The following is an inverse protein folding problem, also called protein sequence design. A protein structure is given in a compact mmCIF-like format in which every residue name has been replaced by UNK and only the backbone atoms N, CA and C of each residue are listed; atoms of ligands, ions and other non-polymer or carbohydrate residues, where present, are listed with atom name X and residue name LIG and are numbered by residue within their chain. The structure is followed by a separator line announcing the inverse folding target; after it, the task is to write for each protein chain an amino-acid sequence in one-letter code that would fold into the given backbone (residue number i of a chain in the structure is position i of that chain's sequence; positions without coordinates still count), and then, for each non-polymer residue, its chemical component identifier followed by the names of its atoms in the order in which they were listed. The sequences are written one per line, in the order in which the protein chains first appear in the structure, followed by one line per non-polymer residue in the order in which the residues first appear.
data_IF_253186998524
#
_entry.id   IF_253186998524
#
_cell.length_a   1.000
_cell.length_b   1.000
_cell.length_c   1.000
_cell.angle_alpha   90.00
_cell.angle_beta   90.00
_cell.angle_gamma   90.00
#
_symmetry.space_group_name_H-M   'P 1'
#
loop_
_entity.id
_entity.type
_entity.pdbx_description
1 polymer ?
#
# COMPACT_ATOMS: atom_id res chain seq x y z
N UNK A 1 9.95 17.06 13.42
CA UNK A 1 8.65 16.59 13.15
C UNK A 1 8.45 15.01 13.93
N UNK A 2 7.59 15.30 14.62
CA UNK A 2 7.89 13.96 15.76
C UNK A 2 7.22 12.76 15.70
N UNK A 3 6.95 11.59 15.92
CA UNK A 3 6.43 10.13 15.49
C UNK A 3 4.90 10.35 15.36
N UNK A 4 4.49 11.34 16.21
CA UNK A 4 2.89 10.83 16.49
C UNK A 4 3.14 11.99 14.56
N UNK A 5 3.33 12.96 14.28
CA UNK A 5 3.30 13.93 13.43
C UNK A 5 3.58 12.81 11.96
N UNK A 6 4.41 12.00 11.81
CA UNK A 6 5.13 11.02 10.70
C UNK A 6 3.45 9.74 10.88
N UNK A 7 3.15 9.79 12.01
CA UNK A 7 2.27 8.38 12.14
C UNK A 7 1.00 8.92 11.10
N UNK A 8 0.68 10.21 11.68
CA UNK A 8 -0.39 10.67 10.98
C UNK A 8 -0.69 11.01 9.48
N UNK A 9 0.72 11.54 8.73
CA UNK A 9 1.06 11.51 7.36
C UNK A 9 1.26 10.51 6.72
N UNK A 10 1.57 9.24 7.29
CA UNK A 10 1.76 7.32 6.99
C UNK A 10 0.34 6.90 7.03
N UNK A 11 -0.40 7.37 8.21
CA UNK A 11 -1.87 6.45 8.13
C UNK A 11 -2.80 7.23 8.61
N UNK A 12 -2.76 8.49 8.69
CA UNK A 12 -3.72 9.40 9.09
C UNK A 12 -4.28 10.57 7.86
N UNK A 13 -5.43 11.08 8.32
CA UNK A 13 -6.36 11.76 7.59
C UNK A 13 -5.20 12.59 6.55
N UNK A 14 -4.16 13.21 7.40
CA UNK A 14 -3.40 14.56 7.00
C UNK A 14 -2.37 13.66 5.75
N UNK A 15 -2.39 14.92 5.07
CA UNK A 15 -0.88 14.56 3.90
C UNK A 15 -0.05 15.98 3.63
N UNK A 16 -0.09 16.79 4.96
CA UNK A 16 0.69 17.65 4.67
C UNK A 16 1.54 17.58 4.26
N UNK A 17 2.20 19.18 4.20
CA UNK A 17 3.35 19.36 3.76
C UNK A 17 4.65 19.07 4.66
N UNK A 18 5.58 18.00 3.72
CA UNK A 18 6.73 17.25 4.26
C UNK A 18 8.28 17.83 4.51
N UNK A 19 8.20 19.30 4.12
CA UNK A 19 9.34 19.68 4.27
C UNK A 19 10.47 19.52 5.15
N UNK A 20 9.96 19.08 6.35
CA UNK A 20 10.96 19.19 7.40
C UNK A 20 10.95 17.58 8.36
N UNK A 21 10.83 16.51 7.30
CA UNK A 21 11.43 15.28 7.51
C UNK A 21 12.33 15.08 8.02
N UNK A 22 12.94 14.14 9.33
CA UNK A 22 14.26 13.97 10.20
C UNK A 22 14.96 13.08 9.55
N UNK A 23 16.19 12.83 8.72
CA UNK A 23 16.79 12.16 8.65
C UNK A 23 17.49 11.71 9.64
N UNK A 24 17.69 11.98 10.80
CA UNK A 24 17.96 11.46 11.93
C UNK A 24 17.49 11.86 12.81
N UNK A 25 17.04 10.52 14.01
CA UNK A 25 15.24 10.03 14.83
C UNK A 25 15.91 9.08 15.00
N UNK A 26 14.83 8.30 15.70
CA UNK A 26 14.74 6.48 15.99
C UNK A 26 14.26 5.77 14.64
N UNK A 27 14.54 4.78 15.28
CA UNK A 27 14.73 3.23 13.58
C UNK A 27 12.85 3.40 13.39
N UNK A 28 11.80 3.89 14.15
CA UNK A 28 10.78 4.12 13.88
C UNK A 28 10.26 5.35 13.31
N UNK A 29 11.07 6.08 13.40
CA UNK A 29 11.08 8.09 12.95
C UNK A 29 11.41 7.77 11.43
N UNK A 30 12.27 6.96 11.18
CA UNK A 30 13.15 6.48 10.17
C UNK A 30 12.26 5.62 8.62
N UNK A 31 11.52 4.98 9.51
CA UNK A 31 10.69 3.86 8.90
C UNK A 31 9.63 4.56 8.22
N UNK A 32 8.66 5.60 9.00
CA UNK A 32 7.70 6.49 8.75
C UNK A 32 7.81 7.19 7.85
N UNK A 33 9.06 8.22 8.36
CA UNK A 33 9.80 9.18 7.13
C UNK A 33 9.84 8.44 5.83
N UNK A 34 10.12 7.35 5.66
CA UNK A 34 10.41 6.48 4.41
C UNK A 34 9.01 6.26 4.19
N UNK A 35 8.09 5.86 5.02
CA UNK A 35 6.59 5.74 4.13
C UNK A 35 6.10 6.76 3.33
N UNK A 36 6.63 8.14 4.10
CA UNK A 36 5.78 9.05 3.77
C UNK A 36 6.62 9.40 2.33
N UNK A 37 7.84 9.82 2.14
CA UNK A 37 8.90 9.64 1.31
C UNK A 37 8.66 9.31 0.32
N UNK A 38 8.32 7.56 0.33
CA UNK A 38 7.99 6.67 -0.74
C UNK A 38 6.51 7.06 -1.73
N UNK A 39 5.55 7.50 -0.61
CA UNK A 39 4.05 7.93 -0.93
C UNK A 39 4.45 9.36 -2.38
N UNK A 40 5.04 9.92 -1.74
CA UNK A 40 5.52 11.47 -2.83
C UNK A 40 6.37 10.87 -3.94
N UNK A 41 6.79 9.38 -3.66
CA UNK A 41 7.36 9.21 -5.12
C UNK A 41 8.91 9.64 -4.86
N UNK A 42 9.47 9.93 -3.63
CA UNK A 42 10.91 10.55 -3.42
C UNK A 42 11.85 8.88 -2.68
N UNK A 43 11.81 7.97 -3.88
CA UNK A 43 12.01 6.57 -3.35
C UNK A 43 13.22 6.41 -3.08
N UNK A 44 14.34 7.14 -3.88
CA UNK A 44 15.81 7.35 -3.36
C UNK A 44 16.07 7.43 -1.82
N UNK A 45 15.38 8.88 -1.59
CA UNK A 45 15.55 9.65 -0.44
C UNK A 45 14.69 8.61 0.79
N UNK A 46 13.63 7.84 0.56
CA UNK A 46 13.16 6.92 1.17
C UNK A 46 14.19 5.39 1.76
N UNK A 47 14.63 5.34 0.45
CA UNK A 47 16.08 3.71 0.26
C UNK A 47 17.01 4.67 1.24
N UNK A 48 17.55 5.54 1.34
CA UNK A 48 18.37 6.05 2.39
C UNK A 48 17.95 5.80 3.96
N UNK A 49 16.78 6.45 4.15
CA UNK A 49 16.43 5.96 5.50
C UNK A 49 16.54 4.52 5.16
N UNK A 50 15.98 3.72 4.90
CA UNK A 50 15.12 2.04 4.76
C UNK A 50 16.74 1.47 5.04
N UNK A 51 17.56 1.94 4.15
CA UNK A 51 19.04 0.73 3.78
C UNK A 51 19.75 0.17 5.37
N UNK A 52 20.21 1.49 6.06
CA UNK A 52 20.38 0.92 7.67
C UNK A 52 19.57 0.34 8.00
N UNK A 53 17.88 0.31 8.32
CA UNK A 53 17.47 -0.05 9.04
C UNK A 53 17.26 -1.43 8.86
N UNK A 54 17.13 -2.06 7.74
CA UNK A 54 17.59 -3.33 6.63
C UNK A 54 18.32 -4.22 7.06
N UNK A 55 19.70 -3.65 6.98
CA UNK A 55 20.78 -4.18 7.51
C UNK A 55 21.52 -4.09 8.95
N UNK A 56 20.00 -3.98 10.05
CA UNK A 56 20.44 -3.27 11.34
C UNK A 56 20.33 -5.22 11.87
N UNK A 57 20.20 -5.19 13.56
CA UNK A 57 20.03 -6.12 14.12
C UNK A 57 18.49 -6.55 14.62
N UNK A 58 18.11 -5.66 14.25
CA UNK A 58 16.32 -5.50 15.22
C UNK A 58 15.93 -5.99 14.16
N UNK A 59 15.17 -7.62 14.28
CA UNK A 59 14.62 -8.32 12.96
C UNK A 59 13.23 -7.49 12.71
N UNK A 60 12.30 -6.75 13.83
CA UNK A 60 11.22 -6.32 13.56
C UNK A 60 11.33 -4.96 12.47
N UNK A 61 12.23 -4.17 13.06
CA UNK A 61 12.99 -2.87 12.08
C UNK A 61 13.21 -3.30 10.50
N UNK A 62 14.20 -4.56 10.47
CA UNK A 62 14.78 -5.42 9.22
C UNK A 62 13.72 -5.61 8.45
N UNK A 63 12.62 -6.20 8.91
CA UNK A 63 11.52 -6.77 8.07
C UNK A 63 10.60 -5.44 7.50
N UNK A 64 10.21 -4.75 8.52
CA UNK A 64 9.33 -3.05 8.10
C UNK A 64 10.10 -2.64 7.04
N UNK A 65 11.70 -2.89 6.91
CA UNK A 65 12.43 -1.72 6.15
C UNK A 65 12.66 -2.21 4.93
N UNK A 66 12.63 -3.77 4.70
CA UNK A 66 12.85 -4.77 3.52
C UNK A 66 11.65 -4.59 2.79
N UNK A 67 9.93 -4.42 3.48
CA UNK A 67 8.93 -4.84 2.92
C UNK A 67 8.41 -3.31 2.48
N UNK A 68 9.09 -2.09 3.17
CA UNK A 68 8.59 -1.17 2.40
C UNK A 68 9.74 -0.66 1.32
N UNK A 69 10.68 -0.72 1.34
CA UNK A 69 11.77 -0.61 -0.24
C UNK A 69 10.98 -2.06 -1.30
N UNK A 70 10.85 -2.88 -0.94
CA UNK A 70 10.07 -3.82 -1.42
C UNK A 70 9.09 -3.39 -2.58
N UNK A 71 7.96 -2.80 -1.63
CA UNK A 71 7.02 -1.76 -2.29
C UNK A 71 7.28 -0.72 -3.33
N UNK A 72 8.32 0.21 -2.49
CA UNK A 72 8.97 1.27 -3.55
C UNK A 72 9.19 0.52 -4.76
N UNK A 73 10.04 -0.28 -4.99
CA UNK A 73 10.30 -1.15 -5.88
C UNK A 73 9.24 -1.83 -7.09
N UNK A 74 8.34 -2.32 -6.37
CA UNK A 74 7.17 -2.69 -7.41
C UNK A 74 6.41 -1.50 -7.67
N UNK A 75 5.99 0.18 -6.97
CA UNK A 75 5.82 1.13 -8.07
C UNK A 75 6.64 1.06 -8.87
N UNK A 76 7.65 0.91 -9.67
CA UNK A 76 8.46 1.53 -10.66
C UNK A 76 8.73 -0.24 -11.47
N UNK A 77 8.02 -1.31 -11.22
CA UNK A 77 7.93 -2.50 -12.18
C UNK A 77 9.12 -3.45 -11.99
N UNK A 78 9.96 -3.32 -10.74
CA UNK A 78 11.39 -4.20 -10.57
C UNK A 78 10.52 -5.05 -9.79
N UNK A 79 9.38 -5.95 -10.15
CA UNK A 79 9.00 -7.19 -9.17
C UNK A 79 9.76 -8.29 -8.48
N UNK A 80 11.32 -8.46 -9.17
CA UNK A 80 11.53 -9.61 -9.43
C UNK A 80 12.62 -9.20 -8.04
N UNK A 81 13.04 -8.09 -8.22
CA UNK A 81 14.04 -6.89 -6.72
C UNK A 81 13.28 -6.82 -5.46
N UNK A 82 11.81 -6.46 -6.02
CA UNK A 82 10.78 -6.50 -4.87
C UNK A 82 10.46 -8.06 -3.97
N UNK A 83 10.55 -9.07 -4.89
CA UNK A 83 10.32 -10.47 -4.53
C UNK A 83 11.44 -11.07 -3.46
N UNK A 84 12.77 -10.22 -3.54
CA UNK A 84 14.28 -10.68 -3.02
C UNK A 84 13.95 -9.89 -1.42
N UNK A 85 13.74 -8.72 -1.74
CA UNK A 85 13.39 -7.68 -0.39
C UNK A 85 12.28 -8.75 0.57
N UNK A 86 11.07 -8.95 -0.35
CA UNK A 86 9.96 -9.45 1.01
C UNK A 86 10.50 -10.82 1.40
N UNK A 87 11.22 -11.86 0.67
CA UNK A 87 11.95 -12.76 0.68
C UNK A 87 12.88 -12.38 2.49
N UNK A 88 13.73 -11.35 2.15
CA UNK A 88 14.68 -10.82 3.32
C UNK A 88 13.78 -10.91 4.54
N UNK A 89 12.63 -9.93 4.28
CA UNK A 89 11.59 -9.42 5.10
C UNK A 89 11.16 -10.58 6.28
N UNK A 90 10.36 -11.74 4.90
CA UNK A 90 10.01 -12.58 6.10
C UNK A 90 10.67 -13.30 6.77
N UNK A 91 11.95 -13.67 6.42
CA UNK A 91 13.14 -14.49 6.92
C UNK A 91 13.60 -13.55 8.51
N UNK A 92 13.39 -11.83 7.93
CA UNK A 92 13.83 -11.34 9.53
C UNK A 92 12.78 -11.71 10.56
N UNK A 93 11.38 -11.94 10.08
CA UNK A 93 10.25 -11.96 11.39
C UNK A 93 10.35 -13.56 11.31
N UNK A 94 10.98 -14.46 10.74
CA UNK A 94 10.82 -16.28 10.32
C UNK A 94 9.95 -16.62 10.43
N UNK A 95 9.43 -17.54 9.59
CA UNK A 95 8.50 -18.51 8.77
C UNK A 95 7.75 -19.20 10.28
N UNK A 96 7.09 -18.92 11.01
CA UNK A 96 6.35 -19.78 12.00
C UNK A 96 5.16 -19.51 11.89
N UNK A 97 4.74 -20.53 11.28
CA UNK A 97 3.14 -21.90 10.90
C UNK A 97 3.32 -22.52 10.20
N UNK A 98 4.03 -23.57 10.93
CA UNK A 98 3.75 -25.35 11.10
C UNK A 98 4.68 -26.15 11.88
N UNK A 99 4.80 -26.25 13.29
CA UNK A 99 5.19 -26.94 14.02
C UNK A 99 5.73 -26.86 15.26
N UNK A 100 5.13 -26.04 15.95
CA UNK A 100 4.61 -25.61 17.18
C UNK A 100 3.25 -26.43 17.62
N UNK A 101 3.13 -27.57 17.36
CA UNK A 101 2.26 -28.56 18.63
C UNK A 101 3.32 -30.21 18.27
N UNK A 102 3.77 -30.49 19.46
CA UNK A 102 4.33 -31.84 19.49
C UNK A 102 5.99 -31.43 20.18
N UNK A 103 5.85 -31.08 21.47
CA UNK A 103 7.17 -31.57 22.06
C UNK A 103 6.48 -32.93 22.75
N UNK A 104 6.00 -33.88 22.21
CA UNK A 104 6.18 -35.11 22.23
C UNK A 104 7.29 -36.33 21.52
N UNK A 105 8.43 -36.38 22.37
CA UNK A 105 8.85 -37.42 22.80
C UNK A 105 9.35 -38.55 21.37
N UNK A 106 10.68 -38.42 21.07
CA UNK A 106 11.04 -39.39 20.11
C UNK A 106 11.11 -40.61 20.01
N UNK A 107 11.18 -40.98 18.81
CA UNK A 107 10.69 -42.68 18.69
C UNK A 107 10.64 -42.92 17.46
N UNK A 108 11.66 -43.70 17.04
CA UNK A 108 12.06 -44.77 15.22
C UNK A 108 12.00 -44.21 13.90
N UNK A 109 13.14 -44.00 13.19
CA UNK A 109 12.83 -44.38 11.97
C UNK A 109 13.00 -45.48 11.33
N UNK A 110 13.28 -45.89 9.84
CA UNK A 110 12.99 -45.19 8.82
C UNK A 110 12.60 -46.14 7.83
N UNK A 111 11.94 -46.03 6.75
CA UNK A 111 11.26 -46.73 5.68
C UNK A 111 11.88 -46.01 4.17
N UNK A 112 12.49 -46.67 3.11
CA UNK A 112 12.75 -46.03 2.09
C UNK A 112 11.72 -46.30 0.71
N UNK A 113 12.03 -46.37 -0.23
CA UNK A 113 11.91 -46.20 -1.86
C UNK A 113 10.38 -45.51 -1.84
N UNK A 114 10.01 -44.77 -3.39
CA UNK A 114 10.77 -44.69 -4.41
C UNK A 114 9.99 -44.14 -5.96
N UNK A 115 10.84 -43.64 -6.65
CA UNK A 115 10.61 -43.26 -8.04
C UNK A 115 9.29 -42.20 -8.53
N UNK A 116 10.20 -41.87 -9.66
CA UNK A 116 9.05 -40.88 -10.70
C UNK A 116 8.69 -41.51 -11.54
N UNK A 117 8.21 -41.72 -12.90
CA UNK A 117 8.32 -40.89 -13.69
C UNK A 117 7.15 -39.49 -14.31
N UNK A 118 7.37 -38.93 -15.09
CA UNK A 118 7.86 -38.57 -16.05
C UNK A 118 6.94 -37.72 -17.08
N UNK A 119 7.41 -36.41 -17.46
CA UNK A 119 7.69 -35.80 -18.73
C UNK A 119 5.56 -35.90 -19.60
N UNK A 120 5.42 -34.35 -19.88
CA UNK A 120 4.02 -34.05 -20.70
C UNK A 120 4.59 -32.42 -20.89
N UNK A 121 4.84 -31.85 -22.02
CA UNK A 121 4.88 -31.40 -23.16
C UNK A 121 3.66 -30.59 -23.44
N UNK A 122 3.93 -29.29 -23.99
CA UNK A 122 3.20 -27.98 -24.31
C UNK A 122 3.92 -26.79 -24.13
N UNK A 123 4.32 -26.36 -25.91
CA UNK A 123 4.72 -25.37 -26.07
C UNK A 123 4.23 -23.73 -26.02
N UNK A 124 4.76 -22.74 -26.31
CA UNK A 124 4.63 -21.09 -25.91
C UNK A 124 3.03 -20.53 -25.98
N UNK A 125 2.46 -20.84 -25.29
CA UNK A 125 1.52 -19.70 -25.08
C UNK A 125 1.52 -18.32 -25.25
N UNK A 126 1.75 -17.22 -26.08
CA UNK A 126 1.90 -16.39 -26.13
C UNK A 126 0.53 -15.53 -25.68
N UNK A 127 0.90 -14.54 -24.79
CA UNK A 127 -0.47 -13.89 -24.03
C UNK A 127 0.15 -12.40 -24.41
N UNK A 128 -0.26 -11.45 -24.82
CA UNK A 128 -0.15 -10.28 -25.03
C UNK A 128 -0.89 -9.26 -24.05
N UNK A 129 -0.14 -8.24 -24.16
CA UNK A 129 -0.76 -6.75 -24.22
C UNK A 129 -1.76 -6.62 -23.06
N UNK A 130 -1.48 -6.25 -21.68
CA UNK A 130 -2.25 -5.22 -20.86
C UNK A 130 -2.80 -4.21 -21.42
N UNK A 131 -4.36 -4.18 -22.01
CA UNK A 131 -5.20 -3.34 -21.60
C UNK A 131 -4.98 -2.39 -23.10
N UNK A 132 -5.23 -2.47 -24.10
CA UNK A 132 -6.04 -1.49 -24.81
C UNK A 132 -7.13 -1.27 -25.13
N UNK A 133 -7.47 -0.08 -25.24
CA UNK A 133 -9.13 0.67 -24.84
C UNK A 133 -10.23 -0.23 -26.02
N UNK A 134 -11.25 0.07 -25.68
CA UNK A 134 -12.39 0.00 -26.31
C UNK A 134 -13.54 1.03 -26.02
N UNK A 135 -13.51 1.97 -27.03
CA UNK A 135 -14.33 2.82 -27.12
C UNK A 135 -15.42 2.95 -28.09
N UNK A 136 -17.05 4.03 -27.95
CA UNK A 136 -17.63 4.67 -28.65
C UNK A 136 -19.06 4.34 -27.32
N UNK A 137 -20.13 5.14 -27.33
CA UNK A 137 -20.14 6.53 -27.90
C UNK A 137 -21.44 6.70 -27.30
N UNK A 138 -21.89 8.07 -27.64
CA UNK A 138 -22.83 9.57 -27.80
C UNK A 138 -23.63 9.52 -27.17
N UNK A 139 -24.11 10.83 -26.63
CA UNK A 139 -25.05 11.49 -26.73
C UNK A 139 -25.91 11.51 -24.87
N UNK A 140 -26.61 12.65 -24.51
CA UNK A 140 -26.15 14.55 -24.68
C UNK A 140 -27.04 15.12 -23.72
N UNK A 141 -27.35 16.29 -23.72
CA UNK A 141 -28.26 17.17 -22.98
C UNK A 141 -28.32 17.39 -21.38
N UNK A 142 -28.32 18.00 -20.30
CA UNK A 142 -28.02 19.83 -20.98
C UNK A 142 -28.26 20.11 -19.54
N UNK A 143 -27.88 21.43 -19.11
CA UNK A 143 -28.15 22.54 -18.31
C UNK A 143 -28.03 22.57 -16.77
N UNK A 144 -27.74 23.69 -16.23
CA UNK A 144 -27.98 23.94 -14.84
C UNK A 144 -28.76 25.23 -14.90
N UNK A 145 -28.87 26.47 -13.88
CA UNK A 145 -28.31 26.33 -12.41
C UNK A 145 -28.55 27.02 -11.82
N UNK A 146 -28.10 27.22 -10.78
CA UNK A 146 -28.14 28.70 -9.72
C UNK A 146 -28.71 28.97 -8.57
N UNK A 147 -28.39 29.80 -7.14
CA UNK A 147 -29.17 30.54 -6.18
C UNK A 147 -28.95 30.10 -5.13
N UNK A 148 -27.64 31.03 -4.38
CA UNK A 148 -27.57 31.74 -3.52
C UNK A 148 -28.75 32.01 -2.39
N UNK A 149 -28.09 32.53 -1.24
CA UNK A 149 -28.37 33.03 -0.19
C UNK A 149 -28.26 32.58 1.33
N UNK A 150 -27.09 32.80 2.14
CA UNK A 150 -27.21 34.42 3.15
C UNK A 150 -28.33 34.41 4.13
N UNK A 151 -27.90 34.49 5.27
CA UNK A 151 -27.82 35.36 5.99
C UNK A 151 -27.98 34.31 7.83
N UNK A 152 -27.25 35.17 8.46
CA UNK A 152 -26.93 35.44 9.98
C UNK A 152 -27.64 36.21 10.72
N UNK A 153 -28.19 36.51 11.96
CA UNK A 153 -27.53 36.29 12.92
C UNK A 153 -27.85 36.22 14.18
N UNK A 154 -26.94 35.79 15.51
CA UNK A 154 -27.45 35.94 16.72
C UNK A 154 -28.02 37.09 17.51
N UNK A 155 -28.75 37.06 18.56
CA UNK A 155 -27.92 36.42 19.91
C UNK A 155 -28.77 36.17 21.26
N UNK A 156 -28.45 35.39 22.42
CA UNK A 156 -28.42 35.47 23.76
C UNK A 156 -27.49 34.88 24.79
N UNK A 157 -26.94 35.41 25.66
CA UNK A 157 -26.06 35.51 26.88
C UNK A 157 -27.17 35.34 28.25
N UNK A 158 -26.51 34.01 28.76
CA UNK A 158 -26.16 34.12 30.08
C UNK A 158 -25.45 33.27 30.85
N UNK A 159 -24.44 33.62 31.71
CA UNK A 159 -24.00 33.55 32.82
C UNK A 159 -24.04 32.29 33.23
N UNK A 160 -23.24 31.63 34.73
CA UNK A 160 -21.89 31.82 34.97
C UNK A 160 -21.44 31.24 36.62
N UNK A 161 -20.57 31.07 37.09
CA UNK A 161 -20.22 30.53 38.28
C UNK A 161 -19.70 29.66 38.69
N UNK A 162 -18.76 28.65 39.14
CA UNK A 162 -17.80 29.44 39.94
C UNK A 162 -16.81 28.49 40.16
N UNK A 163 -15.47 28.53 40.38
CA UNK A 163 -14.59 28.27 41.43
C UNK A 163 -12.91 27.50 40.83
N UNK A 164 -12.07 28.40 41.42
CA UNK A 164 -10.63 28.56 40.91
C UNK A 164 -10.02 27.12 41.56
N UNK A 165 -8.11 27.80 41.87
CA UNK A 165 -7.25 26.34 42.01
C UNK A 165 -6.33 26.42 43.10
N UNK A 166 -5.46 26.31 42.96
CA UNK A 166 -4.37 25.23 42.59
C UNK A 166 -3.13 24.24 43.46
N UNK A 167 -2.80 23.57 42.50
CA UNK A 167 -1.25 22.80 43.92
C UNK A 167 -0.39 21.95 42.56
N UNK A 168 0.72 22.31 42.22
CA UNK A 168 1.70 22.00 41.93
C UNK A 168 2.63 20.60 43.08
N UNK A 169 2.69 20.11 41.53
CA UNK A 169 4.19 18.83 42.02
C UNK A 169 4.62 17.85 40.75
N UNK A 170 6.33 18.04 40.71
CA UNK A 170 6.93 17.20 39.89
C UNK A 170 8.22 17.11 40.65
N UNK A 171 9.12 16.02 40.44
CA UNK A 171 8.73 14.50 40.22
C UNK A 171 9.63 13.65 41.29
N UNK A 172 9.57 12.17 41.51
CA UNK A 172 10.74 11.68 42.70
C UNK A 172 10.45 10.39 41.84
N UNK A 173 11.70 9.85 41.06
CA UNK A 173 12.30 8.90 41.03
C UNK A 173 12.01 7.05 41.51
N UNK A 174 12.06 6.37 40.75
CA UNK A 174 11.57 5.17 41.29
C UNK A 174 12.07 4.42 40.00
N UNK A 175 12.99 3.35 40.19
CA UNK A 175 13.56 2.84 38.76
C UNK A 175 12.75 1.62 39.40
N UNK A 176 11.44 0.94 38.61
CA UNK A 176 11.27 -0.30 38.71
C UNK A 176 11.73 -1.03 37.48
N UNK A 177 12.84 -2.08 38.01
CA UNK A 177 13.02 -3.41 37.20
C UNK A 177 11.92 -3.88 36.68
N UNK A 178 11.69 -3.57 35.64
CA UNK A 178 10.13 -4.66 35.29
C UNK A 178 10.58 -4.99 33.86
N UNK A 179 10.73 -6.49 34.04
CA UNK A 179 11.04 -7.60 33.08
C UNK A 179 9.55 -8.08 33.50
N UNK A 180 8.60 -8.23 32.82
CA UNK A 180 7.71 -9.18 31.60
C UNK A 180 6.76 -8.33 30.66
N UNK A 181 6.89 -8.28 29.37
CA UNK A 181 5.73 -7.94 28.70
C UNK A 181 6.01 -6.58 27.87
N UNK A 182 6.69 -7.10 26.89
CA UNK A 182 6.67 -5.80 25.73
C UNK A 182 5.77 -6.14 24.84
N UNK A 183 4.56 -5.94 24.96
CA UNK A 183 3.32 -6.34 23.94
C UNK A 183 2.29 -5.06 23.85
N UNK A 184 3.03 -3.92 23.45
CA UNK A 184 1.81 -3.04 23.02
C UNK A 184 1.69 -3.19 21.69
N UNK A 185 0.26 -4.04 21.17
CA UNK A 185 0.29 -4.29 19.68
C UNK A 185 0.39 -2.71 19.44
N UNK A 186 1.06 -2.52 18.15
CA UNK A 186 0.72 -1.55 17.34
C UNK A 186 0.22 -1.37 16.34
N UNK A 187 -1.37 -0.18 16.58
CA UNK A 187 -2.51 0.04 16.06
C UNK A 187 -2.56 -0.11 14.29
N UNK A 188 -1.25 0.63 13.90
CA UNK A 188 -1.32 0.76 12.48
C UNK A 188 -0.31 -0.59 11.98
N UNK A 189 -0.09 -1.83 13.01
CA UNK A 189 0.54 -2.89 12.36
C UNK A 189 2.04 -2.71 11.95
N UNK A 190 2.48 -2.29 12.89
CA UNK A 190 4.21 -2.16 12.86
C UNK A 190 4.68 -2.50 13.97
N UNK A 191 4.05 -4.00 14.17
CA UNK A 191 4.53 -4.92 15.19
C UNK A 191 5.35 -6.22 14.14
N UNK A 192 5.59 -7.47 14.93
CA UNK A 192 5.89 -8.44 14.37
C UNK A 192 5.12 -9.19 13.61
N UNK A 193 3.55 -9.06 13.98
CA UNK A 193 2.29 -10.10 13.40
C UNK A 193 2.29 -8.55 11.68
N UNK A 194 2.08 -8.06 11.92
CA UNK A 194 1.69 -6.96 11.20
C UNK A 194 3.09 -6.90 10.11
N UNK A 195 4.00 -7.29 9.90
CA UNK A 195 5.45 -6.71 9.34
C UNK A 195 5.57 -8.37 9.02
N UNK A 196 5.37 -9.50 9.81
CA UNK A 196 5.07 -10.97 8.53
C UNK A 196 3.80 -10.84 7.57
N UNK A 197 2.43 -10.16 7.67
CA UNK A 197 1.19 -10.18 7.12
C UNK A 197 1.90 -9.35 6.04
N UNK A 198 2.53 -8.00 5.83
CA UNK A 198 3.53 -7.30 4.99
C UNK A 198 4.17 -8.26 4.00
N UNK A 199 5.28 -8.72 4.55
CA UNK A 199 5.65 -9.74 3.79
C UNK A 199 5.24 -10.71 3.23
N UNK A 200 4.65 -11.52 3.64
CA UNK A 200 3.27 -12.23 2.82
C UNK A 200 2.36 -11.50 1.45
N UNK A 201 1.96 -10.47 1.90
CA UNK A 201 1.60 -9.78 0.75
C UNK A 201 2.06 -9.20 -0.55
N UNK A 202 3.50 -8.63 0.25
CA UNK A 202 4.44 -8.18 -1.22
C UNK A 202 5.03 -8.99 -1.77
N UNK A 203 5.28 -10.88 -0.94
CA UNK A 203 5.51 -11.52 -2.32
C UNK A 203 4.45 -12.19 -2.71
N UNK A 204 3.30 -12.22 -1.99
CA UNK A 204 1.66 -12.40 -3.03
C UNK A 204 1.93 -11.45 -4.69
N UNK A 205 2.18 -10.08 -4.20
CA UNK A 205 2.01 -9.04 -5.55
C UNK A 205 3.23 -9.68 -6.33
N UNK A 206 4.15 -9.93 -5.96
CA UNK A 206 5.40 -10.60 -7.16
C UNK A 206 5.31 -11.50 -7.73
N UNK A 207 4.81 -12.67 -7.19
CA UNK A 207 4.33 -13.78 -7.59
C UNK A 207 3.58 -13.53 -8.71
N UNK A 208 2.40 -12.87 -8.09
CA UNK A 208 1.00 -12.08 -9.23
C UNK A 208 1.67 -11.81 -10.48
N UNK A 209 2.19 -10.74 -10.40
CA UNK A 209 3.15 -9.90 -11.22
C UNK A 209 4.27 -10.90 -12.06
N UNK A 210 4.62 -11.75 -11.69
CA UNK A 210 5.34 -12.92 -12.46
C UNK A 210 4.15 -13.68 -12.97
N UNK A 211 3.00 -14.02 -13.07
CA UNK A 211 2.28 -14.97 -13.68
C UNK A 211 2.02 -16.09 -12.98
N UNK A 212 2.21 -15.90 -11.95
CA UNK A 212 2.26 -17.50 -10.28
C UNK A 212 0.88 -17.28 -9.66
N UNK A 213 -0.32 -17.18 -10.36
CA UNK A 213 -1.23 -16.69 -9.43
C UNK A 213 -1.99 -17.77 -8.12
N UNK A 214 -1.74 -18.72 -8.15
CA UNK A 214 -1.58 -20.06 -7.65
C UNK A 214 -0.82 -19.69 -5.91
N UNK A 215 0.25 -19.41 -6.59
CA UNK A 215 1.34 -19.02 -5.27
C UNK A 215 0.85 -17.40 -4.68
N UNK A 216 0.30 -16.45 -5.28
CA UNK A 216 0.40 -15.39 -4.99
C UNK A 216 -1.13 -15.60 -4.21
N UNK A 217 -2.29 -16.76 -4.40
CA UNK A 217 -3.69 -16.75 -3.88
C UNK A 217 -3.15 -17.64 -2.66
N UNK A 218 -2.16 -18.17 -2.29
CA UNK A 218 -1.85 -19.02 -1.28
C UNK A 218 -0.77 -18.17 0.22
N UNK A 219 -0.42 -16.94 -0.61
CA UNK A 219 0.76 -16.35 0.15
C UNK A 219 -0.17 -15.13 0.79
N UNK A 220 -1.30 -15.07 -0.07
CA UNK A 220 -2.79 -14.15 0.52
C UNK A 220 -3.46 -14.59 1.42
N UNK A 221 -3.55 -15.88 1.51
CA UNK A 221 -4.44 -16.44 2.53
C UNK A 221 -3.08 -16.71 4.04
N UNK A 222 -1.77 -17.02 3.61
CA UNK A 222 -0.70 -16.58 4.94
C UNK A 222 -0.84 -15.43 5.93
N UNK A 223 -0.77 -14.10 4.59
CA UNK A 223 -1.25 -12.87 4.96
C UNK A 223 -2.24 -12.68 6.55
N UNK A 224 -3.21 -13.33 5.62
CA UNK A 224 -4.48 -12.83 6.74
C UNK A 224 -4.67 -13.92 7.53
N UNK A 225 -4.22 -14.70 7.53
CA UNK A 225 -4.02 -15.68 9.13
C UNK A 225 -2.81 -15.21 9.69
N UNK A 226 -2.11 -14.47 9.29
CA UNK A 226 -1.10 -13.57 10.21
C UNK A 226 -1.82 -12.29 10.83
N UNK A 227 -1.77 -11.69 10.35
CA UNK A 227 -2.93 -10.44 10.75
C UNK A 227 -4.20 -9.77 10.05
N UNK A 228 -5.02 -9.02 10.61
CA UNK A 228 -6.42 -8.83 10.16
C UNK A 228 -6.42 -7.44 10.61
N UNK A 229 -5.84 -7.31 11.32
CA UNK A 229 -5.94 -5.24 11.57
C UNK A 229 -5.83 -4.50 10.42
N UNK A 230 -6.76 -3.28 10.18
CA UNK A 230 -7.30 -2.43 9.61
C UNK A 230 -5.90 -2.34 7.99
N UNK A 231 -4.53 -2.04 8.46
CA UNK A 231 -3.11 -1.95 7.48
C UNK A 231 -3.31 -3.51 6.55
N UNK A 232 -3.34 -4.61 7.03
CA UNK A 232 -3.26 -5.53 6.53
C UNK A 232 -4.18 -6.06 5.62
N UNK A 233 -5.79 -5.76 6.44
CA UNK A 233 -6.86 -5.69 5.79
C UNK A 233 -7.26 -5.05 4.52
N UNK A 234 -6.94 -3.86 4.23
CA UNK A 234 -6.63 -3.17 3.21
C UNK A 234 -5.67 -3.34 2.04
N UNK A 235 -4.82 -4.08 2.73
CA UNK A 235 -3.37 -4.20 1.59
C UNK A 235 -3.47 -5.61 1.37
N UNK A 236 -4.30 -6.53 1.88
CA UNK A 236 -4.68 -7.75 1.43
C UNK A 236 -5.92 -7.93 0.51
N UNK A 237 -6.87 -6.73 0.62
CA UNK A 237 -8.01 -6.67 -0.78
C UNK A 237 -7.07 -5.82 -1.53
N UNK A 238 -6.32 -4.85 -1.86
CA UNK A 238 -5.20 -4.43 -2.73
C UNK A 238 -4.86 -6.07 -3.48
N UNK A 239 -4.10 -6.77 -2.93
CA UNK A 239 -3.77 -8.00 -3.40
C UNK A 239 -4.70 -9.71 -4.44
N UNK A 240 -5.97 -9.29 -3.02
CA UNK A 240 -7.25 -10.28 -3.72
C UNK A 240 -8.13 -9.76 -4.74
N UNK A 241 -7.97 -8.26 -5.46
CA UNK A 241 -8.77 -7.56 -6.46
C UNK A 241 -7.78 -8.01 -7.05
N UNK A 242 -6.40 -7.41 -7.41
CA UNK A 242 -5.48 -7.84 -8.35
C UNK A 242 -5.29 -9.61 -8.74
N UNK A 243 -5.17 -10.44 -8.15
CA UNK A 243 -5.41 -11.63 -8.13
C UNK A 243 -6.68 -12.25 -8.87
N UNK A 244 -7.78 -11.66 -8.81
CA UNK A 244 -8.79 -12.30 -9.43
C UNK A 244 -8.94 -11.43 -10.29
N UNK A 245 -8.16 -10.28 -10.81
CA UNK A 245 -8.14 -9.59 -11.96
C UNK A 245 -7.92 -10.40 -12.65
N UNK A 246 -6.26 -10.94 -12.51
CA UNK A 246 -5.52 -11.43 -13.01
C UNK A 246 -5.78 -13.10 -13.55
N UNK A 247 -6.84 -13.23 -12.79
CA UNK A 247 -7.71 -14.71 -13.02
C UNK A 247 -8.68 -14.48 -14.10
N UNK A 248 -8.86 -13.44 -14.67
CA UNK A 248 -10.18 -13.18 -15.96
C UNK A 248 -11.64 -13.25 -14.83
N UNK A 249 -11.55 -12.80 -13.67
CA UNK A 249 -12.51 -12.66 -12.59
C UNK A 249 -13.16 -11.40 -12.21
N UNK A 250 -13.29 -10.55 -12.92
CA UNK A 250 -13.24 -9.48 -12.55
C UNK A 250 -14.53 -8.95 -11.43
N UNK A 251 -15.81 -9.45 -11.78
CA UNK A 251 -16.26 -9.68 -10.69
C UNK A 251 -16.15 -9.87 -9.09
N UNK A 252 -15.41 -11.08 -9.23
CA UNK A 252 -14.75 -11.44 -7.58
C UNK A 252 -13.99 -10.73 -7.11
N UNK A 253 -13.14 -9.43 -8.13
CA UNK A 253 -12.51 -8.79 -7.50
C UNK A 253 -12.97 -7.43 -7.09
N UNK A 254 -14.36 -7.31 -7.36
CA UNK A 254 -15.19 -6.07 -6.70
C UNK A 254 -15.40 -6.28 -4.94
N UNK A 255 -15.65 -6.90 -4.48
CA UNK A 255 -15.39 -7.54 -2.77
C UNK A 255 -14.35 -7.32 -1.85
N UNK A 256 -13.14 -8.05 -2.06
CA UNK A 256 -11.99 -7.03 -1.84
C UNK A 256 -11.51 -6.35 -1.73
N UNK A 257 -11.77 -5.24 -3.33
CA UNK A 257 -11.29 -4.28 -3.03
C UNK A 257 -12.42 -3.00 -2.55
N UNK A 258 -13.48 -3.26 -2.25
CA UNK A 258 -14.68 -2.70 -1.64
C UNK A 258 -14.16 -3.06 -0.37
N UNK A 259 -14.20 -4.00 0.25
CA UNK A 259 -13.67 -3.83 1.89
C UNK A 259 -12.39 -3.09 2.01
N UNK A 260 -11.54 -3.17 1.26
CA UNK A 260 -10.16 -2.21 1.48
C UNK A 260 -10.67 -0.81 1.53
N UNK A 261 -11.55 -0.40 0.47
CA UNK A 261 -11.63 0.96 0.33
C UNK A 261 -12.52 1.13 1.77
N UNK A 262 -13.57 0.77 2.48
CA UNK A 262 -13.81 0.89 3.18
C UNK A 262 -13.40 0.77 4.62
N UNK A 263 -12.64 0.05 4.61
CA UNK A 263 -11.79 -0.11 6.23
C UNK A 263 -11.06 0.94 5.71
N UNK A 264 -10.41 1.91 5.01
CA UNK A 264 -9.14 2.89 4.78
C UNK A 264 -10.30 4.00 4.85
N UNK A 265 -11.11 4.08 4.43
CA UNK A 265 -12.32 5.38 4.81
C UNK A 265 -12.61 5.40 6.29
N UNK A 266 -13.02 4.34 6.79
CA UNK A 266 -13.33 4.21 7.92
C UNK A 266 -12.27 4.48 9.28
N UNK A 267 -11.01 4.46 8.97
CA UNK A 267 -9.63 4.91 9.49
C UNK A 267 -8.94 5.98 9.53
N UNK A 268 -10.19 6.14 8.20
CA UNK A 268 -9.40 7.76 7.76
C UNK A 268 -8.16 8.15 7.05
N UNK A 269 -7.81 7.12 6.90
CA UNK A 269 -6.04 7.01 6.14
C UNK A 269 -6.15 7.11 5.11
N UNK A 270 -5.57 8.40 4.68
CA UNK A 270 -5.27 9.64 3.58
C UNK A 270 -5.18 8.46 2.19
N UNK A 271 -3.75 8.31 2.33
CA UNK A 271 -3.11 7.52 1.43
C UNK A 271 -3.82 6.35 1.09
N UNK A 272 -4.03 5.49 1.42
CA UNK A 272 -4.75 4.10 1.41
C UNK A 272 -6.58 4.30 0.86
N UNK A 273 -7.15 5.51 1.79
CA UNK A 273 -8.39 5.67 0.79
C UNK A 273 -8.06 6.17 -0.80
N UNK A 274 -7.07 6.78 -1.31
CA UNK A 274 -6.84 6.89 -2.74
C UNK A 274 -6.40 5.68 -3.38
N UNK A 275 -5.27 4.95 -2.68
CA UNK A 275 -4.91 3.89 -3.53
C UNK A 275 -6.31 2.80 -3.59
N UNK A 276 -6.65 2.79 -2.61
CA UNK A 276 -8.01 1.71 -2.30
C UNK A 276 -8.91 1.87 -3.25
N UNK A 277 -9.29 3.34 -3.62
CA UNK A 277 -10.44 3.67 -4.87
C UNK A 277 -10.06 3.47 -5.76
N UNK A 278 -8.42 3.86 -6.41
CA UNK A 278 -7.49 2.98 -8.12
C UNK A 278 -8.30 1.84 -8.05
N UNK A 279 -7.95 1.02 -6.93
CA UNK A 279 -8.09 -0.42 -7.00
C UNK A 279 -9.93 -0.64 -7.06
N UNK A 280 -10.58 0.05 -6.21
CA UNK A 280 -12.09 -0.56 -6.48
C UNK A 280 -12.51 0.11 -7.33
N UNK A 281 -12.21 1.28 -8.13
CA UNK A 281 -12.53 1.82 -9.63
C UNK A 281 -12.12 1.11 -10.29
N UNK A 282 -11.32 0.25 -10.53
CA UNK A 282 -10.41 -0.61 -11.66
C UNK A 282 -11.36 -1.72 -11.31
N UNK A 283 -11.41 -2.37 -9.99
CA UNK A 283 -12.35 -3.71 -10.11
C UNK A 283 -13.80 -3.33 -11.00
N UNK A 284 -14.29 -2.26 -10.20
CA UNK A 284 -15.88 -1.48 -11.00
C UNK A 284 -15.80 -1.80 -12.16
N UNK A 285 -14.61 -0.80 -13.11
CA UNK A 285 -14.62 -0.98 -14.39
C UNK A 285 -14.79 -2.45 -15.21
N UNK A 286 -13.72 -3.13 -14.88
CA UNK A 286 -13.50 -4.00 -15.09
C UNK A 286 -14.98 -5.01 -15.25
N UNK A 287 -15.67 -5.31 -13.96
CA UNK A 287 -16.69 -5.74 -13.86
C UNK A 287 -17.77 -5.29 -14.27
N UNK A 288 -17.69 -3.80 -15.37
CA UNK A 288 -18.77 -3.18 -15.74
C UNK A 288 -19.84 -2.47 -14.72
N UNK A 289 -19.43 -2.23 -13.42
CA UNK A 289 -20.41 -1.89 -12.48
C UNK A 289 -20.69 -0.32 -12.52
N UNK A 290 -21.40 0.34 -12.08
CA UNK A 290 -21.56 1.37 -12.09
C UNK A 290 -20.62 2.47 -11.08
N UNK A 291 -20.19 4.07 -10.89
CA UNK A 291 -19.40 4.24 -10.13
C UNK A 291 -17.97 4.30 -10.28
N UNK A 292 -17.46 3.47 -10.98
CA UNK A 292 -15.92 3.13 -11.72
C UNK A 292 -15.48 4.75 -12.05
N UNK A 293 -16.40 5.91 -12.80
CA UNK A 293 -15.74 7.04 -13.60
C UNK A 293 -15.27 7.78 -12.01
N UNK A 294 -16.38 8.31 -11.28
CA UNK A 294 -16.59 9.00 -9.67
C UNK A 294 -15.43 9.10 -9.41
N UNK A 295 -15.04 7.81 -8.96
CA UNK A 295 -13.97 6.80 -7.58
C UNK A 295 -13.08 7.19 -8.64
N UNK A 296 -12.66 6.79 -9.75
CA UNK A 296 -11.08 7.27 -10.30
C UNK A 296 -11.13 8.45 -11.06
N UNK A 297 -11.74 9.58 -11.09
CA UNK A 297 -11.61 10.70 -10.97
C UNK A 297 -11.50 11.43 -9.94
N UNK A 298 -12.00 11.01 -8.72
CA UNK A 298 -11.64 11.15 -7.20
C UNK A 298 -10.15 10.96 -6.93
N UNK A 299 -9.94 9.35 -6.97
CA UNK A 299 -8.76 9.17 -6.49
C UNK A 299 -7.82 10.01 -7.62
N UNK A 300 -7.39 10.42 -8.67
CA UNK A 300 -6.77 10.85 -9.50
C UNK A 300 -6.33 12.86 -9.08
N UNK A 301 -7.99 13.53 -8.99
CA UNK A 301 -7.80 14.52 -7.97
C UNK A 301 -7.21 14.89 -6.44
N UNK A 302 -7.61 13.45 -5.70
CA UNK A 302 -6.80 13.53 -4.39
C UNK A 302 -5.78 13.40 -4.12
N UNK A 303 -5.18 12.52 -5.79
CA UNK A 303 -3.62 11.75 -5.53
C UNK A 303 -2.83 13.06 -6.06
N UNK A 304 -3.53 14.06 -6.17
CA UNK A 304 -2.65 15.31 -6.69
C UNK A 304 -2.38 16.32 -5.92
N UNK A 305 -4.20 16.70 -4.96
CA UNK A 305 -4.35 17.78 -3.98
C UNK A 305 -3.20 17.34 -2.68
N UNK A 306 -3.07 15.78 -2.41
CA UNK A 306 -2.04 15.52 -1.50
C UNK A 306 -0.58 14.83 -1.69
N UNK A 307 -0.32 15.26 -2.68
CA UNK A 307 1.22 15.04 -3.34
C UNK A 307 1.50 13.53 -3.69
N UNK A 308 0.62 12.99 -3.59
CA UNK A 308 1.04 11.63 -3.67
C UNK A 308 1.21 10.89 -4.72
N UNK A 309 2.19 11.70 -5.36
CA UNK A 309 3.41 11.28 -6.31
C UNK A 309 3.23 9.93 -6.94
N UNK A 310 3.44 9.05 -6.21
CA UNK A 310 3.35 7.45 -6.24
C UNK A 310 2.34 6.47 -6.56
N UNK A 311 1.07 7.73 -6.75
CA UNK A 311 -0.11 6.93 -6.69
C UNK A 311 -0.71 7.51 -8.32
N UNK A 312 -0.22 9.53 -8.36
CA UNK A 312 -0.78 10.78 -9.01
C UNK A 312 -0.52 9.88 -10.43
N UNK A 313 0.37 9.38 -11.21
CA UNK A 313 0.77 9.00 -12.39
C UNK A 313 -0.10 7.63 -12.72
N UNK A 314 -0.42 6.98 -12.16
CA UNK A 314 -1.56 5.67 -12.33
C UNK A 314 -3.14 5.79 -11.62
N UNK A 315 -2.77 6.99 -11.44
CA UNK A 315 -4.07 7.47 -11.09
C UNK A 315 -5.07 8.11 -12.18
N UNK A 316 -4.04 9.06 -12.69
CA UNK A 316 -4.64 9.84 -13.73
C UNK A 316 -4.05 8.73 -15.25
N UNK A 317 -3.29 8.00 -15.18
CA UNK A 317 -3.64 7.01 -16.10
C UNK A 317 -4.89 6.27 -16.48
N UNK A 318 -5.48 5.84 -15.33
CA UNK A 318 -7.02 5.36 -15.15
C UNK A 318 -7.49 5.89 -15.36
N UNK A 319 -7.47 7.04 -15.26
CA UNK A 319 -8.74 8.30 -15.48
C UNK A 319 -9.01 8.67 -16.85
N UNK A 320 -7.72 8.93 -17.68
CA UNK A 320 -7.57 9.12 -18.73
C UNK A 320 -8.44 7.84 -19.17
N UNK A 321 -8.90 6.80 -19.02
CA UNK A 321 -9.48 5.59 -19.49
C UNK A 321 -11.19 5.70 -19.76
N UNK A 322 -11.52 6.14 -18.45
CA UNK A 322 -13.18 6.19 -18.30
C UNK A 322 -13.36 8.03 -18.06
N UNK A 323 -12.53 8.90 -18.61
CA UNK A 323 -13.07 10.43 -18.67
C UNK A 323 -12.47 10.71 -19.73
N UNK A 324 -13.29 10.36 -21.11
CA UNK A 324 -12.54 10.69 -22.43
C UNK A 324 -12.61 12.67 -22.72
N UNK A 325 -13.35 12.89 -22.25
CA UNK A 325 -13.44 14.48 -22.27
C UNK A 325 -11.86 15.20 -21.71
N UNK A 326 -11.15 14.66 -20.85
CA UNK A 326 -10.13 14.89 -20.58
C UNK A 326 -9.25 14.09 -20.79
N UNK A 327 -9.23 12.84 -21.52
CA UNK A 327 -8.31 11.77 -21.08
C UNK A 327 -6.60 12.29 -21.65
N UNK A 328 -6.75 13.17 -22.72
CA UNK A 328 -5.37 14.17 -22.68
C UNK A 328 -4.46 14.55 -22.03
N UNK A 329 -5.21 15.80 -21.11
CA UNK A 329 -4.84 15.89 -19.74
C UNK A 329 -3.98 14.94 -18.23
N UNK A 330 -4.81 14.09 -18.69
CA UNK A 330 -4.57 12.79 -17.51
C UNK A 330 -3.39 12.55 -18.67
N UNK A 331 -3.66 12.33 -19.10
CA UNK A 331 -2.12 11.18 -19.58
C UNK A 331 -1.02 12.30 -20.08
N UNK A 332 -0.84 13.40 -20.16
CA UNK A 332 0.06 14.69 -20.22
C UNK A 332 0.88 14.42 -18.50
N UNK A 333 -0.12 14.41 -17.53
CA UNK A 333 -0.06 14.92 -16.17
C UNK A 333 0.70 13.62 -15.62
N UNK A 334 0.25 12.50 -16.13
CA UNK A 334 0.26 11.10 -15.74
C UNK A 334 2.09 10.89 -16.47
N UNK A 335 2.65 11.36 -17.31
CA UNK A 335 3.67 11.09 -17.99
C UNK A 335 5.05 12.20 -17.54
N UNK A 336 4.34 13.50 -16.92
CA UNK A 336 5.10 14.15 -15.84
C UNK A 336 5.30 13.99 -14.90
N UNK A 337 4.06 13.24 -13.89
CA UNK A 337 4.46 12.98 -12.53
C UNK A 337 5.29 11.43 -12.59
N UNK A 338 4.81 10.89 -13.20
CA UNK A 338 6.22 9.90 -13.78
C UNK A 338 7.80 9.81 -14.21
N UNK A 339 8.01 10.65 -15.04
CA UNK A 339 9.11 11.64 -15.39
C UNK A 339 9.51 12.06 -13.64
N UNK A 340 8.81 12.38 -12.65
CA UNK A 340 8.92 12.98 -12.16
C UNK A 340 9.80 12.24 -10.98
N UNK A 341 9.08 11.21 -10.32
CA UNK A 341 9.23 10.17 -9.58
C UNK A 341 10.34 9.23 -10.07
N UNK A 342 10.58 8.82 -11.62
CA UNK A 342 12.15 8.29 -12.26
C UNK A 342 12.83 8.89 -11.41
N UNK A 343 12.98 10.31 -11.77
CA UNK A 343 14.02 11.29 -11.65
C UNK A 343 14.71 11.21 -9.99
N UNK A 344 13.62 10.96 -9.06
CA UNK A 344 13.55 10.68 -7.95
C UNK A 344 14.26 8.98 -7.47
N UNK A 345 13.73 8.30 -8.30
CA UNK A 345 14.16 6.84 -8.00
C UNK A 345 16.09 6.63 -7.96
N UNK A 346 16.37 5.30 -7.77
CA UNK A 346 18.01 5.31 -7.65
C UNK A 346 18.22 4.65 -9.01
N UNK A 347 19.18 4.84 -9.89
CA UNK A 347 19.93 4.67 -11.21
C UNK A 347 19.72 3.02 -11.53
N UNK A 348 19.23 2.34 -10.89
CA UNK A 348 19.31 0.90 -11.11
C UNK A 348 17.89 0.57 -10.80
N UNK A 349 17.11 1.13 -10.64
CA UNK A 349 15.84 1.04 -10.53
C UNK A 349 14.99 1.52 -11.87
N UNK A 350 15.39 3.15 -12.08
CA UNK A 350 14.94 3.66 -13.23
C UNK A 350 15.46 2.59 -14.74
N UNK A 351 16.48 2.14 -14.64
CA UNK A 351 16.89 0.96 -15.66
C UNK A 351 15.77 0.32 -15.71
N UNK A 352 15.61 -0.59 -14.59
CA UNK A 352 14.35 -1.63 -14.73
C UNK A 352 12.85 -0.91 -14.86
N UNK A 353 12.39 0.33 -14.71
CA UNK A 353 11.34 0.86 -15.30
C UNK A 353 11.68 0.90 -16.62
N UNK A 354 12.63 1.82 -17.28
CA UNK A 354 12.48 1.61 -18.81
C UNK A 354 12.13 0.55 -19.85
N UNK A 355 12.55 -0.76 -18.69
CA UNK A 355 12.47 -2.12 -19.45
C UNK A 355 11.14 -2.74 -19.14
N UNK A 356 10.20 -1.87 -18.25
CA UNK A 356 9.14 -2.80 -17.27
C UNK A 356 7.65 -2.95 -18.15
N UNK A 357 7.45 -3.67 -18.82
CA UNK A 357 5.92 -3.86 -19.12
C UNK A 357 4.94 -2.79 -18.30
N UNK A 358 5.53 -2.66 -17.10
CA UNK A 358 4.04 -2.52 -15.72
C UNK A 358 4.51 -0.56 -15.88
N UNK A 359 5.67 -0.07 -16.54
CA UNK A 359 6.06 1.11 -16.57
C UNK A 359 5.72 2.15 -17.66
N UNK A 360 4.96 2.55 -18.14
CA UNK A 360 4.52 3.17 -19.37
C UNK A 360 5.27 4.41 -19.97
N UNK A 361 6.58 4.21 -20.16
CA UNK A 361 7.62 5.16 -20.38
C UNK A 361 8.13 5.69 -21.73
N UNK A 362 7.36 4.90 -22.91
CA UNK A 362 7.16 5.13 -24.07
C UNK A 362 6.01 6.17 -24.46
N UNK A 363 6.04 6.52 -26.03
CA UNK A 363 4.87 7.07 -26.48
C UNK A 363 4.02 6.55 -26.80
N UNK A 364 2.55 6.13 -25.59
CA UNK A 364 1.74 6.02 -25.81
C UNK A 364 0.45 6.95 -26.16
#
# INVERSE_FOLDING_TARGET
MDEEALTALAFGPDAGPADSIPRDGSPRQRLLAAIVLGARGRYAAAAELLDPLRRGRNPLTASLAASTLASHRRQLGAHVVARRLDGEALLAVGLRGVGERGAATAGGGPGLAGSGPGLAGGGPGLAGSGLAAAGSGSRGVGSGPAGTGADSPVPGSTSATTGSPPATASPSTSASQGSLVESTEDPDGLDLQGARADAFLGLAADNLALGRISAARRLAVRAAQADRRWRSTVRGGWVGAEIELAAGQPEAAVAPARLAYETAVARHARRHIVKSGIVLGVALLAAGQDGARELLVAAAADAEKYELDSLGWVADRVAADVDHDRAEEYRFRSRQVLHAVLRRADPCVMRIAHESPWVPIGPG
#
